data_IF_750239464038
#
_entry.id   IF_750239464038
#
_cell.length_a   1.000
_cell.length_b   1.000
_cell.length_c   1.000
_cell.angle_alpha   90.00
_cell.angle_beta   90.00
_cell.angle_gamma   90.00
#
_symmetry.space_group_name_H-M   'P 1'
#
loop_
_entity.id
_entity.type
_entity.pdbx_description
1 polymer ?
#
# COMPACT_ATOMS: atom_id res chain seq x y z
N UNK A 1 3.71 38.14 -1.48
CA UNK A 1 2.74 37.15 -2.33
C UNK A 1 2.28 36.30 -0.51
N UNK A 2 1.05 35.68 -0.89
CA UNK A 2 0.74 34.79 -0.05
C UNK A 2 1.12 33.85 -0.10
N UNK A 3 1.94 32.75 0.76
CA UNK A 3 2.06 31.81 0.59
C UNK A 3 1.17 30.54 1.15
N UNK A 4 0.20 30.42 0.39
CA UNK A 4 -0.94 29.58 0.31
C UNK A 4 -0.79 28.00 1.21
N UNK A 5 -0.49 27.84 2.35
CA UNK A 5 -0.09 26.51 2.77
C UNK A 5 -1.11 25.22 2.56
N UNK A 6 -0.69 24.84 1.45
CA UNK A 6 -0.81 23.87 1.04
C UNK A 6 -0.24 22.32 2.01
N UNK A 7 -0.40 22.57 3.07
CA UNK A 7 -0.22 21.10 3.80
C UNK A 7 -1.17 20.31 4.40
N UNK A 8 -1.11 19.04 3.81
CA UNK A 8 -1.30 18.00 3.90
C UNK A 8 -1.33 17.80 5.54
N UNK A 9 -2.27 17.68 6.40
CA UNK A 9 -2.03 17.54 7.22
C UNK A 9 -1.88 15.63 7.37
N UNK A 10 -0.60 15.39 7.41
CA UNK A 10 0.14 14.23 8.13
C UNK A 10 0.34 13.87 9.41
N UNK A 11 0.28 12.74 9.77
CA UNK A 11 0.53 12.03 10.89
C UNK A 11 1.79 12.62 11.35
N UNK A 12 2.08 12.63 13.08
CA UNK A 12 3.41 12.97 13.20
C UNK A 12 4.11 11.63 13.44
N UNK A 13 5.80 12.17 13.19
CA UNK A 13 6.71 11.04 12.68
C UNK A 13 6.34 10.13 14.38
N UNK A 14 5.83 9.94 15.42
CA UNK A 14 5.79 8.89 16.39
C UNK A 14 4.60 7.71 15.76
N UNK A 15 4.16 8.02 14.88
CA UNK A 15 3.00 7.43 14.17
C UNK A 15 3.86 6.56 12.66
N UNK A 16 4.85 6.35 12.97
CA UNK A 16 6.07 5.64 11.73
C UNK A 16 6.15 4.19 12.74
N UNK A 17 6.45 4.18 13.93
CA UNK A 17 6.79 3.39 14.69
C UNK A 17 5.34 2.78 14.88
N UNK A 18 4.25 3.23 15.22
CA UNK A 18 2.95 2.19 15.47
C UNK A 18 2.94 1.77 13.81
N UNK A 19 2.95 2.65 12.62
CA UNK A 19 2.81 1.88 11.79
C UNK A 19 3.54 0.77 11.21
N UNK A 20 4.86 0.23 11.97
CA UNK A 20 6.10 -0.49 11.25
C UNK A 20 5.67 -1.68 12.86
N UNK A 21 5.22 -1.05 13.79
CA UNK A 21 4.60 -2.15 15.13
C UNK A 21 3.22 -2.84 14.75
N UNK A 22 2.38 -2.35 13.42
CA UNK A 22 1.21 -3.02 13.06
C UNK A 22 1.62 -4.10 12.07
N UNK A 23 2.86 -3.45 11.12
CA UNK A 23 3.31 -4.48 10.04
C UNK A 23 3.92 -6.10 10.85
N UNK A 24 4.75 -5.39 11.92
CA UNK A 24 5.39 -6.54 12.77
C UNK A 24 4.33 -7.37 13.61
N UNK A 25 3.18 -6.49 13.68
CA UNK A 25 2.27 -7.85 14.65
C UNK A 25 1.29 -8.94 13.43
N UNK A 26 1.45 -7.98 12.69
CA UNK A 26 0.90 -8.57 11.40
C UNK A 26 0.96 -9.92 11.01
N UNK A 27 2.45 -9.78 10.74
CA UNK A 27 3.35 -10.75 9.84
C UNK A 27 3.33 -11.87 11.11
N UNK A 28 3.70 -11.54 12.76
CA UNK A 28 3.50 -12.45 13.77
C UNK A 28 2.42 -13.38 14.01
N UNK A 29 1.48 -12.59 13.50
CA UNK A 29 -0.06 -13.28 13.71
C UNK A 29 -0.23 -14.54 12.56
N UNK A 30 0.81 -14.34 10.87
CA UNK A 30 0.67 -14.96 10.15
C UNK A 30 1.43 -16.09 10.63
N UNK A 31 3.00 -15.60 10.87
CA UNK A 31 3.62 -17.08 11.47
C UNK A 31 3.35 -18.00 12.42
N UNK A 32 2.17 -17.20 13.60
CA UNK A 32 1.65 -18.46 14.62
C UNK A 32 0.64 -18.80 13.81
N UNK A 33 0.02 -18.61 12.74
CA UNK A 33 -1.16 -19.49 11.86
C UNK A 33 -0.64 -20.54 11.15
N UNK A 34 0.73 -20.41 10.35
CA UNK A 34 1.88 -21.32 10.16
C UNK A 34 2.48 -22.39 10.41
N UNK A 35 2.52 -21.71 11.80
CA UNK A 35 3.26 -22.71 12.74
C UNK A 35 1.94 -23.64 13.75
N UNK A 36 0.45 -23.68 13.28
CA UNK A 36 -0.47 -24.26 13.83
C UNK A 36 -0.76 -23.79 15.39
N UNK A 37 -0.02 -22.89 15.99
CA UNK A 37 0.26 -22.48 17.20
C UNK A 37 -1.56 -22.27 17.36
N UNK A 38 -2.15 -21.75 16.44
CA UNK A 38 -3.51 -21.22 16.46
C UNK A 38 -4.20 -21.29 15.52
N UNK A 39 -5.33 -22.15 15.66
CA UNK A 39 -6.10 -22.61 15.14
C UNK A 39 -7.29 -21.64 14.55
N UNK A 40 -7.18 -20.92 13.29
CA UNK A 40 -8.26 -19.72 12.82
C UNK A 40 -8.60 -19.99 10.97
N UNK A 41 -10.21 -19.92 10.54
CA UNK A 41 -11.24 -20.51 9.85
C UNK A 41 -10.01 -19.26 8.95
N UNK A 42 -9.65 -20.37 7.66
CA UNK A 42 -9.05 -19.64 6.43
C UNK A 42 -9.60 -18.72 5.91
N UNK A 43 -10.52 -18.01 5.43
CA UNK A 43 -10.70 -16.56 5.61
C UNK A 43 -11.04 -15.90 6.13
N UNK A 44 -11.63 -16.00 7.76
CA UNK A 44 -10.97 -15.21 8.57
C UNK A 44 -9.44 -14.34 8.74
N UNK A 45 -8.87 -15.66 8.57
CA UNK A 45 -7.00 -14.96 8.79
C UNK A 45 -6.58 -14.64 7.24
N UNK A 46 -7.00 -14.73 5.93
CA UNK A 46 -6.93 -14.02 4.89
C UNK A 46 -7.19 -12.65 4.96
N UNK A 47 -8.51 -12.56 5.61
CA UNK A 47 -9.43 -11.13 5.62
C UNK A 47 -8.77 -10.32 6.95
N UNK A 48 -7.98 -10.70 8.08
CA UNK A 48 -7.36 -10.22 9.14
C UNK A 48 -6.18 -9.96 8.61
N UNK A 49 -5.19 -10.80 7.88
CA UNK A 49 -4.09 -10.47 7.42
C UNK A 49 -4.60 -9.39 6.43
N UNK A 50 -4.76 -9.47 5.18
CA UNK A 50 -4.95 -8.36 4.44
C UNK A 50 -5.28 -6.98 4.77
N UNK A 51 -6.63 -6.92 6.08
CA UNK A 51 -6.91 -5.84 6.15
C UNK A 51 -5.90 -4.90 7.54
N UNK A 52 -4.94 -6.08 8.11
CA UNK A 52 -4.10 -5.22 9.28
C UNK A 52 -2.60 -4.97 8.28
N UNK A 53 -2.69 -5.57 7.09
CA UNK A 53 -1.37 -5.15 5.91
C UNK A 53 -1.95 -3.88 5.67
N UNK A 54 -3.57 -3.85 4.84
CA UNK A 54 -3.85 -2.50 4.17
C UNK A 54 -3.52 -1.29 5.25
N UNK A 55 -4.27 -1.34 6.66
CA UNK A 55 -4.27 -0.72 7.81
C UNK A 55 -2.79 0.03 7.77
N UNK A 56 -1.80 -1.17 7.67
CA UNK A 56 -0.17 -0.53 8.81
C UNK A 56 0.25 0.07 7.12
N UNK A 57 0.04 -0.45 5.62
CA UNK A 57 0.77 0.63 4.68
C UNK A 57 -0.44 2.24 4.89
N UNK A 58 -1.57 2.30 4.96
CA UNK A 58 -2.11 3.19 4.85
C UNK A 58 -1.42 4.32 5.90
N UNK A 59 -1.24 3.73 7.30
CA UNK A 59 -0.68 4.35 8.44
C UNK A 59 0.44 5.13 7.65
N UNK A 60 1.47 4.52 7.37
CA UNK A 60 2.93 4.42 6.97
C UNK A 60 2.63 5.58 6.28
N UNK A 61 1.77 5.40 4.84
CA UNK A 61 1.41 6.31 3.88
C UNK A 61 1.23 8.12 4.47
N UNK A 62 0.58 7.77 5.03
CA UNK A 62 0.00 8.86 5.77
C UNK A 62 1.13 9.70 7.30
N UNK A 63 1.98 8.95 7.59
CA UNK A 63 3.13 9.41 8.28
C UNK A 63 4.45 10.33 7.53
N UNK A 64 4.44 11.15 8.60
CA UNK A 64 5.60 12.47 8.25
C UNK A 64 6.92 11.23 8.43
N UNK A 65 7.82 11.93 7.68
CA UNK A 65 9.50 11.73 7.56
C UNK A 65 10.33 12.48 8.26
N UNK A 66 11.21 12.74 8.82
CA UNK A 66 12.26 13.01 9.74
C UNK A 66 12.55 14.55 9.21
N UNK A 67 12.47 14.70 7.85
CA UNK A 67 13.01 15.64 6.97
C UNK A 67 11.70 15.86 5.96
N UNK A 68 10.98 16.87 6.29
CA UNK A 68 9.88 17.19 5.29
C UNK A 68 10.16 18.53 4.36
N UNK A 69 10.46 18.89 3.52
CA UNK A 69 10.43 19.98 2.18
C UNK A 69 9.24 19.66 1.27
N UNK A 70 9.05 20.87 0.63
CA UNK A 70 8.28 21.09 -0.08
C UNK A 70 8.60 20.30 -1.76
N UNK A 71 9.58 19.22 -2.01
CA UNK A 71 9.89 18.74 -2.79
C UNK A 71 9.05 17.24 -2.84
N UNK A 72 9.59 16.58 -1.39
CA UNK A 72 8.99 15.38 -0.44
C UNK A 72 7.35 15.67 -1.03
N UNK A 73 6.82 16.72 -0.65
CA UNK A 73 5.57 16.53 -0.70
C UNK A 73 5.11 16.55 -2.01
N UNK A 74 5.90 17.00 -2.87
CA UNK A 74 5.67 17.11 -4.25
C UNK A 74 5.60 15.37 -4.36
N UNK A 75 6.82 15.08 -4.58
CA UNK A 75 7.34 13.65 -4.65
C UNK A 75 5.67 12.72 -3.70
N UNK A 76 5.35 12.67 -2.95
CA UNK A 76 4.16 12.13 -2.60
C UNK A 76 3.15 12.06 -3.04
N UNK A 77 3.19 13.07 -3.78
CA UNK A 77 1.73 13.28 -4.58
C UNK A 77 1.96 12.91 -5.72
N UNK A 78 3.07 13.27 -6.97
CA UNK A 78 3.15 12.12 -7.44
C UNK A 78 2.96 10.56 -7.79
N UNK A 79 3.71 10.17 -6.73
CA UNK A 79 3.88 8.48 -6.41
C UNK A 79 2.25 8.46 -5.89
N UNK A 80 1.34 9.01 -5.17
CA UNK A 80 0.11 8.64 -4.87
C UNK A 80 -0.77 8.82 -6.60
N UNK A 81 -0.69 9.62 -7.28
CA UNK A 81 -1.02 9.63 -8.37
C UNK A 81 -0.31 8.79 -9.35
N UNK A 82 0.89 8.27 -9.65
CA UNK A 82 1.28 7.03 -10.59
C UNK A 82 0.41 6.31 -9.84
N UNK A 83 0.27 5.59 -8.60
CA UNK A 83 -0.26 4.49 -8.35
C UNK A 83 -1.87 4.26 -8.84
N UNK A 84 -2.38 5.42 -8.22
CA UNK A 84 -3.95 5.69 -8.94
C UNK A 84 -4.23 4.92 -9.97
N UNK A 85 -2.87 5.87 -10.79
CA UNK A 85 -3.41 5.73 -12.48
C UNK A 85 -2.84 3.91 -12.78
N UNK A 86 -1.89 3.78 -12.34
CA UNK A 86 -1.43 1.87 -12.42
C UNK A 86 -3.00 0.76 -12.04
N UNK A 87 -2.99 1.51 -10.27
CA UNK A 87 -4.70 0.45 -10.45
C UNK A 87 -5.72 0.57 -11.40
N UNK A 88 -6.43 2.24 -11.86
CA UNK A 88 -6.93 2.24 -12.66
C UNK A 88 -6.53 1.09 -13.94
N UNK A 89 -5.71 1.77 -14.39
CA UNK A 89 -5.21 0.83 -15.65
C UNK A 89 -4.93 -0.28 -15.25
N UNK A 90 -4.47 -1.44 -14.20
CA UNK A 90 -4.51 -2.72 -14.19
C UNK A 90 -6.19 -2.56 -14.15
N UNK A 91 -7.09 -2.55 -13.69
CA UNK A 91 -8.73 -2.51 -13.74
C UNK A 91 -9.29 -2.81 -15.17
N UNK A 92 -8.37 -2.06 -15.80
CA UNK A 92 -9.06 -1.54 -17.42
C UNK A 92 -8.38 -2.47 -18.25
N UNK A 93 -7.38 -2.68 -18.04
CA UNK A 93 -6.41 -3.36 -18.94
C UNK A 93 -6.38 -5.25 -18.61
N UNK A 94 -6.85 -5.83 -17.51
CA UNK A 94 -6.83 -6.88 -17.03
C UNK A 94 -7.96 -7.90 -17.77
N UNK A 95 -9.24 -7.66 -17.66
CA UNK A 95 -9.95 -8.19 -18.98
C UNK A 95 -9.94 -8.21 -20.82
N UNK A 96 -9.03 -7.54 -20.66
CA UNK A 96 -8.37 -7.49 -22.05
C UNK A 96 -7.37 -8.75 -22.32
N UNK A 97 -6.33 -8.47 -21.33
CA UNK A 97 -5.39 -9.17 -21.00
C UNK A 97 -5.82 -10.69 -21.10
N UNK A 98 -6.94 -11.07 -20.24
CA UNK A 98 -7.81 -12.42 -20.01
C UNK A 98 -8.47 -12.95 -21.12
N UNK A 99 -9.13 -12.13 -21.83
CA UNK A 99 -9.34 -12.06 -23.20
C UNK A 99 -8.32 -12.92 -24.52
N UNK A 100 -7.40 -11.90 -24.50
CA UNK A 100 -6.17 -12.19 -25.36
C UNK A 100 -5.38 -13.87 -25.60
N UNK A 101 -5.12 -14.51 -23.68
CA UNK A 101 -5.07 -15.26 -23.51
C UNK A 101 -5.59 -16.43 -22.95
N UNK A 102 -6.66 -16.28 -23.30
CA UNK A 102 -7.86 -17.83 -22.95
C UNK A 102 -7.73 -17.96 -20.80
N UNK A 103 -7.40 -16.67 -20.42
CA UNK A 103 -7.80 -16.75 -18.85
C UNK A 103 -6.22 -17.49 -18.16
N UNK A 104 -5.12 -17.65 -18.50
CA UNK A 104 -4.14 -18.68 -18.51
C UNK A 104 -3.04 -17.61 -17.59
N UNK A 105 -3.58 -16.31 -18.11
CA UNK A 105 -2.16 -15.08 -17.52
C UNK A 105 -2.74 -14.29 -16.41
N UNK A 106 -4.26 -14.27 -16.19
CA UNK A 106 -4.20 -13.02 -14.96
C UNK A 106 -6.14 -14.09 -14.50
N UNK A 107 -4.95 -14.73 -13.28
CA UNK A 107 -6.16 -15.26 -12.41
C UNK A 107 -7.49 -14.08 -12.05
N UNK A 108 -8.80 -14.74 -12.19
CA UNK A 108 -9.55 -13.84 -12.37
C UNK A 108 -10.20 -13.40 -10.85
N UNK A 109 -9.31 -14.00 -9.59
CA UNK A 109 -9.63 -13.64 -8.71
C UNK A 109 -8.75 -12.60 -7.49
N UNK A 110 -7.95 -11.77 -8.23
CA UNK A 110 -7.19 -10.60 -7.71
C UNK A 110 -8.34 -9.47 -7.16
N UNK A 111 -8.89 -10.00 -5.65
CA UNK A 111 -10.07 -9.14 -4.62
C UNK A 111 -9.30 -7.52 -4.30
N UNK A 112 -10.51 -6.68 -4.08
CA UNK A 112 -10.28 -5.30 -3.58
C UNK A 112 -9.24 -5.18 -3.07
N UNK A 113 -8.92 -5.80 -2.10
CA UNK A 113 -7.71 -5.87 -0.96
C UNK A 113 -6.63 -6.25 -1.58
N UNK A 114 -6.61 -7.03 -2.90
CA UNK A 114 -5.24 -7.28 -3.98
C UNK A 114 -4.81 -5.99 -4.41
N UNK A 115 -5.77 -5.84 -5.22
CA UNK A 115 -5.99 -4.62 -5.92
C UNK A 115 -5.33 -3.00 -5.07
N UNK A 116 -5.94 -3.01 -3.71
CA UNK A 116 -5.32 -1.71 -2.41
C UNK A 116 -3.82 -2.29 -2.30
N UNK A 117 -3.35 -3.20 -1.97
CA UNK A 117 -2.09 -3.84 -1.63
C UNK A 117 -1.04 -3.30 -2.79
N UNK A 118 -1.71 -3.96 -3.91
CA UNK A 118 -0.86 -3.65 -5.35
C UNK A 118 -0.48 -1.80 -5.79
N UNK A 119 -1.31 -1.24 -5.30
CA UNK A 119 -1.40 0.39 -5.26
C UNK A 119 -0.89 0.48 -4.05
N UNK A 120 -0.79 0.20 -3.14
CA UNK A 120 0.28 0.64 -1.75
C UNK A 120 2.09 0.26 -2.37
N UNK A 121 1.98 -1.37 -2.87
CA UNK A 121 3.68 -1.56 -3.17
C UNK A 121 3.87 -0.72 -4.27
N UNK A 122 3.29 -0.10 -5.54
CA UNK A 122 3.55 0.64 -6.43
C UNK A 122 3.87 1.84 -5.83
N UNK A 123 2.75 2.96 -5.00
CA UNK A 123 2.73 3.77 -4.30
C UNK A 123 4.53 4.04 -3.74
N UNK A 124 5.29 2.55 -2.72
CA UNK A 124 5.88 2.95 -1.97
C UNK A 124 7.42 2.73 -3.06
N UNK A 125 7.19 1.97 -4.26
CA UNK A 125 8.05 1.75 -5.01
C UNK A 125 8.32 2.92 -5.84
N UNK A 126 7.54 3.62 -6.16
CA UNK A 126 7.66 4.93 -6.85
C UNK A 126 8.25 6.25 -6.07
N UNK A 127 7.65 6.01 -4.63
CA UNK A 127 7.93 7.24 -3.91
C UNK A 127 9.72 7.09 -3.46
N UNK A 128 9.97 5.33 -3.39
CA UNK A 128 11.39 5.27 -3.27
C UNK A 128 12.37 5.87 -4.53
N UNK A 129 11.76 5.34 -5.42
CA UNK A 129 12.37 5.72 -7.20
C UNK A 129 12.33 6.98 -7.05
N UNK A 130 11.60 8.06 -6.87
CA UNK A 130 11.74 9.86 -7.32
C UNK A 130 12.59 9.66 -5.83
N UNK A 131 12.83 9.67 -4.93
CA UNK A 131 13.85 9.93 -3.28
C UNK A 131 14.93 9.72 -4.23
N UNK A 132 15.11 8.31 -4.80
CA UNK A 132 16.58 8.14 -5.09
C UNK A 132 17.06 9.31 -6.27
N UNK A 133 16.39 9.67 -7.02
CA UNK A 133 16.88 10.39 -8.04
C UNK A 133 16.50 11.45 -7.56
N UNK A 134 16.56 11.87 -6.92
CA UNK A 134 16.95 13.58 -6.07
C UNK A 134 18.37 13.53 -6.11
#
# INVERSE_FOLDING_TARGET
MNKTQNNLRLLPRRFKKAAFSLIALTIFFVVLIFSEFVTVEKELAKTVTSSGILLSFLLLALTRDKVEDELTLIIRLKALAASFIYGVGYVVISPFVNLLFDGEFINDEMGTEGLLLTMFLFYFGMLWLMKKNR
#
